data_IF_355812595484
#
_entry.id   IF_355812595484
#
_cell.length_a   1.000
_cell.length_b   1.000
_cell.length_c   1.000
_cell.angle_alpha   90.00
_cell.angle_beta   90.00
_cell.angle_gamma   90.00
#
_symmetry.space_group_name_H-M   'P 1'
#
loop_
_entity.id
_entity.type
_entity.pdbx_description
1 polymer ?
#
# COMPACT_ATOMS: atom_id res chain seq x y z
N UNK A 1 -4.88 43.08 0.97
CA UNK A 1 -4.83 42.13 -0.55
C UNK A 1 -3.62 41.37 -1.07
N UNK A 2 -3.19 39.98 -1.41
CA UNK A 2 -2.19 39.73 -1.15
C UNK A 2 -2.49 39.52 -2.54
N UNK A 3 -1.26 39.82 -3.55
CA UNK A 3 -0.83 39.75 -4.71
C UNK A 3 -0.30 38.34 -5.10
N UNK A 4 -0.92 37.35 -5.88
CA UNK A 4 -0.10 36.22 -6.46
C UNK A 4 1.12 36.68 -7.17
N UNK A 5 2.19 36.05 -7.29
CA UNK A 5 3.33 36.91 -7.82
C UNK A 5 2.96 35.43 -8.86
N UNK A 6 3.40 35.55 -10.68
CA UNK A 6 3.10 34.33 -11.10
C UNK A 6 4.57 34.49 -12.17
N UNK A 7 5.00 33.22 -12.18
CA UNK A 7 6.04 33.20 -13.00
C UNK A 7 6.06 33.40 -14.64
N UNK A 8 6.67 34.23 -15.29
CA UNK A 8 6.56 34.13 -17.15
C UNK A 8 8.41 33.35 -16.97
N UNK A 9 7.62 32.53 -18.59
CA UNK A 9 8.83 31.60 -18.84
C UNK A 9 8.67 31.51 -20.24
N UNK A 10 9.84 32.04 -21.08
CA UNK A 10 9.70 32.33 -22.36
C UNK A 10 10.26 31.10 -22.88
N UNK A 11 9.48 30.75 -23.66
CA UNK A 11 9.49 29.25 -24.56
C UNK A 11 10.24 29.47 -26.35
N UNK A 12 11.50 29.33 -26.08
CA UNK A 12 11.99 29.95 -27.62
C UNK A 12 12.15 29.28 -28.18
N UNK A 13 11.96 28.91 -29.72
CA UNK A 13 12.22 27.91 -31.01
C UNK A 13 13.06 27.13 -30.77
N UNK A 14 12.42 25.62 -30.35
CA UNK A 14 13.40 24.74 -30.50
C UNK A 14 13.32 23.49 -31.53
N UNK A 15 13.98 23.94 -33.02
CA UNK A 15 13.59 22.89 -34.25
C UNK A 15 13.96 21.49 -34.04
N UNK A 16 14.88 20.77 -33.01
CA UNK A 16 14.69 19.52 -32.28
C UNK A 16 13.65 19.03 -32.00
N UNK A 17 12.95 19.81 -31.21
CA UNK A 17 11.41 19.18 -30.81
C UNK A 17 10.67 19.35 -31.94
N UNK A 18 9.94 19.99 -32.40
CA UNK A 18 9.37 20.33 -34.04
C UNK A 18 9.37 19.10 -34.73
N UNK A 19 10.71 18.51 -34.82
CA UNK A 19 11.04 17.53 -35.54
C UNK A 19 10.23 16.41 -34.93
N UNK A 20 10.53 15.90 -33.52
CA UNK A 20 10.18 14.49 -32.45
C UNK A 20 8.75 14.87 -32.38
N UNK A 21 8.14 16.67 -32.48
CA UNK A 21 6.79 16.22 -32.24
C UNK A 21 5.73 15.93 -33.71
N UNK A 22 6.25 16.28 -34.99
CA UNK A 22 6.33 15.83 -36.15
C UNK A 22 6.57 13.77 -36.25
N UNK A 23 7.13 13.99 -36.06
CA UNK A 23 7.57 12.03 -35.96
C UNK A 23 7.01 11.47 -35.30
N UNK A 24 6.49 11.97 -33.85
CA UNK A 24 5.46 11.01 -33.00
C UNK A 24 4.14 11.09 -33.61
N UNK A 25 3.34 12.51 -34.07
CA UNK A 25 2.29 12.45 -34.78
C UNK A 25 2.39 11.66 -36.29
N UNK A 26 3.22 11.88 -36.99
CA UNK A 26 3.18 10.84 -38.03
C UNK A 26 2.88 9.08 -37.46
N UNK A 27 3.80 9.05 -36.34
CA UNK A 27 3.35 7.35 -35.54
C UNK A 27 2.12 7.74 -35.68
N UNK A 28 1.43 8.32 -34.82
CA UNK A 28 0.33 8.52 -34.51
C UNK A 28 -0.96 8.40 -35.42
N UNK A 29 -0.56 8.89 -36.69
CA UNK A 29 -1.76 9.41 -37.95
C UNK A 29 -1.78 7.66 -38.53
N UNK A 30 -0.52 6.67 -38.43
CA UNK A 30 -0.46 5.25 -39.04
C UNK A 30 -1.18 4.57 -38.23
N UNK A 31 -1.72 4.64 -36.95
CA UNK A 31 -2.27 4.04 -35.93
C UNK A 31 -3.77 4.32 -36.43
N UNK A 32 -4.20 5.49 -36.47
CA UNK A 32 -5.58 5.69 -37.27
C UNK A 32 -6.10 5.62 -38.80
N UNK A 33 -4.66 5.47 -39.70
CA UNK A 33 -5.27 4.89 -41.01
C UNK A 33 -4.99 3.75 -40.87
N UNK A 34 -4.55 2.61 -40.09
CA UNK A 34 -4.56 1.05 -39.95
C UNK A 34 -5.48 0.44 -39.39
N UNK A 35 -6.20 1.18 -38.29
CA UNK A 35 -6.90 1.32 -37.32
C UNK A 35 -6.35 0.09 -36.21
N UNK A 36 -5.25 0.39 -35.85
CA UNK A 36 -4.29 -0.73 -35.03
C UNK A 36 -3.63 0.45 -34.39
N UNK A 37 -3.95 0.02 -32.66
CA UNK A 37 -3.35 0.77 -31.85
C UNK A 37 -2.35 0.75 -31.62
N UNK A 38 -1.31 1.52 -31.12
CA UNK A 38 -0.34 1.76 -30.69
C UNK A 38 0.08 0.64 -29.33
N UNK A 39 1.81 0.11 -29.61
CA UNK A 39 1.93 -0.88 -28.65
C UNK A 39 1.54 -0.36 -27.37
N UNK A 40 1.25 -1.51 -26.63
CA UNK A 40 1.27 -1.10 -25.50
C UNK A 40 2.54 -0.81 -24.63
N UNK A 41 2.49 -0.06 -23.65
CA UNK A 41 4.01 0.24 -22.83
C UNK A 41 3.52 -0.34 -21.01
N UNK A 42 4.68 -0.20 -20.71
CA UNK A 42 4.60 -1.05 -19.14
C UNK A 42 3.37 -0.09 -18.51
N UNK A 43 3.44 0.81 -18.22
CA UNK A 43 2.05 1.71 -17.96
C UNK A 43 0.92 1.01 -18.27
N UNK A 44 1.08 0.79 -19.60
CA UNK A 44 -0.74 0.07 -19.84
C UNK A 44 -1.56 -0.94 -19.42
N UNK A 45 -2.28 -1.88 -19.42
CA UNK A 45 -3.19 -2.56 -18.65
C UNK A 45 -3.61 -3.71 -19.60
N UNK A 46 -3.21 -5.22 -19.83
CA UNK A 46 -3.44 -5.95 -21.30
C UNK A 46 -5.22 -6.25 -20.15
N UNK A 47 -6.10 -6.66 -20.86
CA UNK A 47 -7.48 -6.95 -20.67
C UNK A 47 -6.84 -8.35 -21.12
N UNK A 48 -7.08 -9.69 -20.06
CA UNK A 48 -7.65 -10.98 -20.84
C UNK A 48 -8.74 -11.23 -20.08
N UNK A 49 -8.56 -11.86 -21.14
CA UNK A 49 -10.26 -12.67 -21.89
C UNK A 49 -10.52 -13.63 -22.36
N UNK A 50 -9.16 -14.26 -21.82
CA UNK A 50 -8.97 -16.41 -22.30
C UNK A 50 -9.36 -16.95 -20.87
N UNK A 51 -9.62 -18.24 -20.94
CA UNK A 51 -10.94 -19.11 -19.51
C UNK A 51 -9.44 -19.15 -18.71
N UNK A 52 -8.63 -19.67 -18.77
CA UNK A 52 -7.70 -19.66 -17.81
C UNK A 52 -7.99 -18.98 -17.09
N UNK A 53 -7.58 -17.64 -17.70
CA UNK A 53 -7.73 -15.86 -16.10
C UNK A 53 -9.01 -15.97 -15.80
N UNK A 54 -10.12 -16.48 -16.64
CA UNK A 54 -11.41 -16.31 -15.83
C UNK A 54 -11.62 -16.97 -14.60
N UNK A 55 -11.48 -18.22 -15.06
CA UNK A 55 -11.67 -19.38 -13.54
C UNK A 55 -10.51 -19.16 -12.68
N UNK A 56 -9.30 -18.66 -12.80
CA UNK A 56 -8.66 -18.39 -11.84
C UNK A 56 -9.04 -16.70 -11.25
N UNK A 57 -9.16 -16.21 -11.85
CA UNK A 57 -9.97 -14.99 -11.15
C UNK A 57 -11.20 -14.73 -9.93
N UNK A 58 -12.24 -15.71 -10.88
CA UNK A 58 -13.35 -16.00 -9.67
C UNK A 58 -13.03 -16.47 -8.97
N UNK A 59 -11.91 -18.07 -8.32
CA UNK A 59 -12.17 -18.45 -7.99
C UNK A 59 -10.91 -17.53 -6.57
N UNK A 60 -9.93 -16.84 -6.84
CA UNK A 60 -9.42 -15.79 -6.10
C UNK A 60 -10.19 -15.05 -5.64
N UNK A 61 -10.94 -14.40 -6.25
CA UNK A 61 -11.98 -13.79 -5.59
C UNK A 61 -12.55 -13.84 -4.63
N UNK A 62 -13.34 -15.20 -5.03
CA UNK A 62 -14.11 -16.18 -3.98
C UNK A 62 -13.50 -15.74 -2.53
N UNK A 63 -12.41 -16.80 -2.58
CA UNK A 63 -11.44 -17.46 -1.54
C UNK A 63 -11.00 -15.80 -0.68
N UNK A 64 -10.74 -14.55 -0.96
CA UNK A 64 -10.79 -13.33 -0.58
C UNK A 64 -11.72 -12.83 0.16
N UNK A 65 -12.97 -13.04 -0.12
CA UNK A 65 -14.28 -13.01 0.28
C UNK A 65 -14.56 -13.28 1.39
N UNK A 66 -14.09 -14.89 1.56
CA UNK A 66 -13.98 -15.74 2.46
C UNK A 66 -12.87 -15.37 3.48
N UNK A 67 -11.76 -14.83 3.02
CA UNK A 67 -10.70 -14.85 4.26
C UNK A 67 -11.02 -13.27 4.82
N UNK A 68 -11.57 -12.27 4.42
CA UNK A 68 -11.85 -10.88 4.44
C UNK A 68 -13.30 -11.05 5.77
N UNK A 69 -14.02 -11.73 5.33
CA UNK A 69 -14.87 -12.58 6.47
C UNK A 69 -14.72 -13.61 7.43
N UNK A 70 -13.53 -14.34 7.21
CA UNK A 70 -12.52 -14.88 8.58
C UNK A 70 -11.71 -13.68 9.20
N UNK A 71 -11.26 -12.78 8.65
CA UNK A 71 -10.49 -11.73 9.42
C UNK A 71 -10.99 -10.61 10.07
N UNK A 72 -12.61 -10.32 9.61
CA UNK A 72 -13.25 -9.67 10.44
C UNK A 72 -13.89 -10.32 11.66
N UNK A 73 -14.14 -11.86 11.41
CA UNK A 73 -14.41 -12.72 12.60
C UNK A 73 -13.65 -12.70 13.55
N UNK A 74 -12.34 -12.89 13.24
CA UNK A 74 -11.05 -12.94 14.25
C UNK A 74 -11.13 -11.85 14.83
N UNK A 75 -11.36 -10.44 13.86
CA UNK A 75 -11.07 -9.03 14.96
C UNK A 75 -11.96 -9.21 15.90
N UNK A 76 -13.17 -9.43 15.75
CA UNK A 76 -14.02 -9.38 16.33
C UNK A 76 -14.13 -10.40 18.03
N UNK A 77 -13.28 -10.92 17.56
CA UNK A 77 -12.99 -12.34 18.59
C UNK A 77 -12.21 -11.61 19.46
N UNK A 78 -10.88 -10.96 18.82
CA UNK A 78 -9.84 -9.97 19.68
C UNK A 78 -10.47 -9.36 20.59
N UNK A 79 -11.19 -8.34 20.15
CA UNK A 79 -12.18 -6.86 20.51
C UNK A 79 -12.57 -7.71 21.88
N UNK A 80 -13.29 -8.96 21.63
CA UNK A 80 -14.30 -9.56 22.80
C UNK A 80 -13.08 -9.81 23.86
N UNK A 81 -12.16 -10.43 23.48
CA UNK A 81 -10.83 -10.77 24.39
C UNK A 81 -10.71 -9.72 25.02
N UNK A 82 -10.32 -8.44 24.51
CA UNK A 82 -9.72 -6.94 24.84
C UNK A 82 -10.59 -6.43 26.08
N UNK A 83 -12.16 -6.73 25.33
CA UNK A 83 -13.34 -6.17 26.73
C UNK A 83 -13.34 -7.04 28.06
N UNK A 84 -13.01 -8.25 27.79
CA UNK A 84 -13.22 -9.06 28.92
C UNK A 84 -11.36 -8.61 29.66
N UNK A 85 -10.54 -8.46 29.08
CA UNK A 85 -9.68 -8.21 29.84
C UNK A 85 -9.67 -6.88 30.65
N UNK A 86 -9.22 -7.23 32.24
CA UNK A 86 -9.06 -6.03 33.28
C UNK A 86 -7.75 -6.02 33.81
N UNK A 87 -6.99 -7.03 33.54
CA UNK A 87 -5.48 -6.64 33.78
C UNK A 87 -4.36 -6.74 32.29
N UNK A 88 -3.23 -5.90 32.71
CA UNK A 88 -2.63 -6.16 31.49
C UNK A 88 -1.55 -6.93 30.96
N UNK A 89 -2.05 -8.27 31.38
CA UNK A 89 -2.05 -9.40 31.10
C UNK A 89 -2.49 -10.46 31.53
N UNK A 90 -3.35 -11.41 30.47
CA UNK A 90 -4.28 -12.22 31.19
C UNK A 90 -4.11 -13.63 30.45
N UNK A 91 -4.04 -14.75 30.71
CA UNK A 91 -3.75 -15.83 29.67
C UNK A 91 -5.32 -16.86 30.43
N UNK A 92 -5.37 -17.15 29.55
CA UNK A 92 -6.40 -18.27 29.37
C UNK A 92 -7.18 -19.76 28.15
N UNK A 93 -7.72 -20.81 28.60
CA UNK A 93 -7.89 -21.29 27.06
C UNK A 93 -7.10 -21.35 25.97
N UNK A 94 -5.83 -21.65 25.92
CA UNK A 94 -5.13 -21.46 25.20
C UNK A 94 -4.97 -19.95 23.78
N UNK A 95 -5.12 -18.96 24.42
CA UNK A 95 -5.05 -17.23 24.02
C UNK A 95 -4.29 -16.65 25.47
N UNK A 96 -3.56 -15.97 24.75
CA UNK A 96 -3.05 -14.72 26.22
C UNK A 96 -2.91 -13.41 25.45
N UNK A 97 -3.80 -12.67 26.49
CA UNK A 97 -4.31 -11.13 25.81
C UNK A 97 -2.77 -10.28 26.99
N UNK A 98 -2.09 -9.48 26.11
CA UNK A 98 -1.27 -8.55 26.70
C UNK A 98 -1.07 -7.57 26.04
N UNK A 99 -1.68 -6.25 26.82
CA UNK A 99 -1.57 -4.67 26.30
C UNK A 99 -0.64 -3.90 27.42
N UNK A 100 0.05 -3.69 26.13
CA UNK A 100 1.63 -2.93 26.45
C UNK A 100 1.69 -1.71 25.75
N UNK A 101 1.23 -0.45 26.59
CA UNK A 101 1.84 0.69 25.96
C UNK A 101 3.04 1.04 24.83
N UNK A 102 2.92 1.49 23.87
CA UNK A 102 4.31 1.79 22.47
C UNK A 102 3.62 3.27 22.70
N UNK A 103 4.74 3.96 23.30
CA UNK A 103 4.68 5.39 23.02
C UNK A 103 4.88 5.44 21.39
N UNK A 104 3.66 6.53 20.77
CA UNK A 104 3.22 6.69 19.72
C UNK A 104 4.65 7.18 18.72
N UNK A 105 4.62 7.03 17.33
CA UNK A 105 5.68 7.93 16.65
C UNK A 105 5.81 8.89 16.72
N UNK A 106 6.69 9.33 16.88
CA UNK A 106 7.59 10.50 17.08
C UNK A 106 7.46 11.42 15.79
N UNK A 107 6.64 12.25 15.94
CA UNK A 107 6.14 13.69 14.90
C UNK A 107 7.31 14.28 14.01
N UNK A 108 8.73 13.21 14.05
CA UNK A 108 9.73 14.66 13.27
C UNK A 108 9.38 15.39 12.42
N UNK A 109 8.29 15.98 11.34
CA UNK A 109 8.37 16.73 11.06
C UNK A 109 8.14 18.24 11.63
N UNK A 110 7.60 17.84 13.16
CA UNK A 110 7.59 18.73 14.40
C UNK A 110 8.29 19.69 14.67
N UNK A 111 10.07 19.17 14.32
CA UNK A 111 10.96 19.60 15.34
C UNK A 111 11.61 19.96 13.92
N UNK A 112 11.99 21.29 14.85
CA UNK A 112 12.36 22.67 13.95
C UNK A 112 14.22 22.05 13.58
N UNK A 113 14.99 21.54 14.55
CA UNK A 113 16.27 21.00 14.51
C UNK A 113 16.47 19.91 13.35
N UNK A 114 15.20 19.22 12.72
CA UNK A 114 15.37 18.13 12.04
C UNK A 114 15.02 18.91 10.25
N UNK A 115 14.75 20.45 10.00
CA UNK A 115 14.85 20.91 8.92
C UNK A 115 16.33 20.48 8.32
N UNK A 116 15.89 19.80 6.97
CA UNK A 116 17.77 19.81 6.00
C UNK A 116 18.44 18.62 6.24
N UNK A 117 18.33 18.18 7.71
CA UNK A 117 18.83 16.86 8.04
C UNK A 117 18.30 15.68 7.54
N UNK A 118 19.22 14.52 6.65
CA UNK A 118 18.65 13.41 5.86
C UNK A 118 18.40 12.60 7.33
N UNK A 119 17.13 12.42 7.41
CA UNK A 119 16.98 11.22 8.47
C UNK A 119 16.84 9.79 7.89
N UNK A 120 17.46 9.58 7.22
CA UNK A 120 17.37 8.05 6.22
C UNK A 120 18.83 7.85 6.35
N UNK A 121 19.42 7.74 6.52
CA UNK A 121 21.08 8.05 6.88
C UNK A 121 20.62 7.37 8.59
N UNK A 122 19.81 7.42 9.27
CA UNK A 122 19.93 7.15 10.93
C UNK A 122 18.74 5.83 11.20
N UNK A 123 17.91 5.69 9.64
CA UNK A 123 16.98 4.71 9.93
C UNK A 123 17.30 3.46 10.27
N UNK A 124 17.08 3.24 11.02
CA UNK A 124 17.29 1.10 11.42
C UNK A 124 16.40 0.99 10.27
N UNK A 125 16.54 -0.61 9.70
CA UNK A 125 15.72 -1.23 8.94
C UNK A 125 13.96 -1.50 9.72
N UNK A 126 13.07 -1.12 9.04
CA UNK A 126 11.57 -0.47 9.44
C UNK A 126 10.87 -2.18 10.03
N UNK A 127 10.29 -2.29 10.86
CA UNK A 127 9.48 -3.47 11.55
C UNK A 127 8.31 -2.66 12.39
N UNK A 128 7.24 -3.37 12.31
CA UNK A 128 6.14 -3.55 13.16
C UNK A 128 5.34 -4.79 13.67
N UNK A 129 5.57 -5.36 14.32
CA UNK A 129 5.74 -6.86 14.98
C UNK A 129 4.26 -7.09 15.52
N UNK A 130 3.43 -7.87 15.53
CA UNK A 130 2.20 -8.37 16.00
C UNK A 130 2.67 -9.59 16.51
N UNK A 131 2.69 -10.66 17.81
CA UNK A 131 2.55 -11.66 17.88
C UNK A 131 1.69 -12.34 18.68
N UNK A 132 0.72 -12.90 17.90
CA UNK A 132 -0.33 -13.90 18.03
C UNK A 132 0.47 -15.51 18.39
N UNK A 133 0.45 -16.04 19.62
CA UNK A 133 1.22 -17.28 19.98
C UNK A 133 0.38 -18.07 20.23
N UNK A 134 0.23 -19.20 19.76
CA UNK A 134 -0.98 -20.55 20.66
C UNK A 134 -0.11 -21.22 21.48
N UNK A 135 -0.53 -20.65 22.69
CA UNK A 135 -0.08 -21.67 23.98
C UNK A 135 0.37 -23.02 24.19
N UNK A 136 1.50 -23.51 23.68
CA UNK A 136 1.72 -24.87 24.08
C UNK A 136 0.78 -25.55 25.40
N UNK A 137 0.24 -26.13 25.69
CA UNK A 137 -0.42 -26.97 26.45
C UNK A 137 0.46 -27.00 28.34
N UNK A 138 0.24 -25.99 28.73
CA UNK A 138 0.44 -26.09 29.94
C UNK A 138 -0.17 -27.25 30.96
N UNK A 139 0.58 -28.61 30.68
CA UNK A 139 0.60 -29.82 31.04
C UNK A 139 0.34 -29.26 32.95
N UNK A 140 -0.47 -29.30 34.19
CA UNK A 140 -1.00 -29.50 35.11
C UNK A 140 -0.24 -30.34 35.33
N UNK A 141 1.00 -29.97 35.81
CA UNK A 141 1.09 -31.05 37.14
C UNK A 141 0.64 -30.59 38.43
N UNK A 142 -0.37 -31.20 39.55
CA UNK A 142 -0.75 -30.82 40.76
C UNK A 142 -0.06 -30.27 41.78
#
# INVERSE_FOLDING_TARGET
MSKQEGILIEVTPNPDRWERIQQAWDGFMRCLETDTPPELTERDKVIRKDEDWRLAAEAYVSLKRDADALVARLDSAKDRLLELSTHPSEAGFGVAVTRYWKQGNVDYKRVPELQGVNLDAYRQKGRFETRVTLAKAETAVR
#
